data_IF_366819235048
#
_entry.id   IF_366819235048
#
_cell.length_a   1.000
_cell.length_b   1.000
_cell.length_c   1.000
_cell.angle_alpha   90.00
_cell.angle_beta   90.00
_cell.angle_gamma   90.00
#
_symmetry.space_group_name_H-M   'P 1'
#
loop_
_entity.id
_entity.type
_entity.pdbx_description
1 polymer ?
#
# COMPACT_ATOMS: atom_id res chain seq x y z
N UNK A 1 15.08 -11.59 43.28
CA UNK A 1 13.32 -10.95 43.50
C UNK A 1 13.98 -10.10 41.70
N UNK A 2 13.32 -11.17 40.79
CA UNK A 2 13.32 -11.21 40.04
C UNK A 2 12.01 -9.72 39.23
N UNK A 3 12.75 -8.70 39.21
CA UNK A 3 11.33 -7.76 38.27
C UNK A 3 11.71 -8.14 36.89
N UNK A 4 10.35 -8.82 36.93
CA UNK A 4 9.78 -8.50 34.91
C UNK A 4 9.41 -7.18 34.54
N UNK A 5 9.91 -6.66 34.14
CA UNK A 5 9.69 -5.10 33.23
C UNK A 5 8.84 -6.01 31.82
N UNK A 6 7.91 -6.13 32.32
CA UNK A 6 6.99 -5.79 31.14
C UNK A 6 6.67 -5.07 29.95
N UNK A 7 7.91 -5.14 28.90
CA UNK A 7 8.30 -4.60 27.70
C UNK A 7 7.09 -4.83 27.00
N UNK A 8 5.91 -3.63 26.97
CA UNK A 8 4.98 -3.65 25.89
C UNK A 8 5.59 -3.04 24.87
N UNK A 9 5.27 -4.91 23.88
CA UNK A 9 5.49 -4.51 22.52
C UNK A 9 4.36 -4.74 21.58
N UNK A 10 4.49 -3.59 21.07
CA UNK A 10 3.03 -3.12 19.99
C UNK A 10 3.12 -3.85 18.57
N UNK A 11 2.86 -4.67 18.19
CA UNK A 11 3.04 -4.60 16.77
C UNK A 11 1.92 -4.10 15.88
N UNK A 12 2.40 -3.66 14.92
CA UNK A 12 1.21 -2.37 14.01
C UNK A 12 0.61 -3.65 13.21
N UNK A 13 -0.70 -3.57 12.99
CA UNK A 13 -1.55 -4.01 12.21
C UNK A 13 -1.59 -4.39 10.65
N UNK A 14 -1.23 -3.05 9.93
CA UNK A 14 -0.85 -2.79 8.95
C UNK A 14 0.53 -3.09 7.93
N UNK A 15 0.24 -4.06 6.82
CA UNK A 15 1.74 -4.40 5.97
C UNK A 15 2.79 -2.90 5.88
N UNK A 16 3.89 -3.00 5.68
CA UNK A 16 4.84 -2.09 5.06
C UNK A 16 5.40 -2.62 3.40
N UNK A 17 5.15 -2.32 2.45
CA UNK A 17 5.79 -2.10 1.09
C UNK A 17 6.81 -1.55 1.17
N UNK A 18 8.23 -2.15 0.80
CA UNK A 18 9.08 -1.29 0.04
C UNK A 18 8.92 -0.37 -0.90
N UNK A 19 8.07 -0.88 -1.91
CA UNK A 19 7.88 0.16 -3.29
C UNK A 19 5.89 0.89 -2.81
N UNK A 20 6.29 1.58 -1.50
CA UNK A 20 4.84 2.18 -1.22
C UNK A 20 4.64 3.23 -2.03
N UNK A 21 5.54 3.82 -2.49
CA UNK A 21 5.48 5.03 -3.71
C UNK A 21 4.82 4.78 -5.31
N UNK A 22 4.72 3.19 -5.22
CA UNK A 22 3.95 2.77 -6.39
C UNK A 22 2.54 1.92 -6.22
N UNK A 23 2.25 1.99 -4.35
CA UNK A 23 1.57 1.17 -4.40
C UNK A 23 -0.23 1.81 -3.43
N UNK A 24 0.85 3.20 -3.32
CA UNK A 24 0.00 4.29 -2.79
C UNK A 24 -1.75 4.35 -2.69
N UNK A 25 -2.46 3.38 -3.45
CA UNK A 25 -3.95 2.83 -3.61
C UNK A 25 -4.10 1.95 -2.09
N UNK A 26 -3.14 1.43 -1.72
CA UNK A 26 -2.92 0.58 -0.50
C UNK A 26 -3.42 0.67 0.58
N UNK A 27 -2.77 1.76 0.61
CA UNK A 27 -2.99 2.74 2.19
C UNK A 27 -3.88 4.08 2.08
N UNK A 28 -4.09 4.80 1.25
CA UNK A 28 -4.88 5.91 0.92
C UNK A 28 -5.88 6.08 -0.53
N UNK A 29 -6.86 5.77 -0.55
CA UNK A 29 -8.06 5.71 -1.23
C UNK A 29 -7.74 6.80 -1.94
N UNK A 30 -7.51 7.99 -1.80
CA UNK A 30 -7.53 9.63 -2.43
C UNK A 30 -6.65 9.48 -3.68
N UNK A 31 -5.59 8.71 -3.61
CA UNK A 31 -4.91 8.61 -5.08
C UNK A 31 -5.27 7.31 -6.05
N UNK A 32 -6.28 7.12 -5.69
CA UNK A 32 -6.94 6.19 -6.95
C UNK A 32 -7.32 6.65 -8.20
N UNK A 33 -7.00 6.65 -9.35
CA UNK A 33 -6.71 7.32 -10.51
C UNK A 33 -6.09 8.26 -10.33
N UNK A 34 -5.01 8.82 -10.31
CA UNK A 34 -4.41 9.78 -9.85
C UNK A 34 -3.81 10.11 -11.40
N UNK A 35 -3.36 9.11 -11.62
CA UNK A 35 -3.39 9.58 -13.43
C UNK A 35 -4.39 8.59 -14.66
N UNK A 36 -4.09 9.05 -16.19
CA UNK A 36 -5.09 9.27 -16.75
C UNK A 36 -4.89 8.14 -17.39
N UNK A 37 -5.05 6.67 -16.79
CA UNK A 37 -4.55 5.29 -16.98
C UNK A 37 -5.26 4.51 -16.27
N UNK A 38 -6.15 3.17 -16.83
CA UNK A 38 -5.96 1.90 -15.92
C UNK A 38 -4.51 1.41 -15.54
N UNK A 39 -4.38 1.57 -14.04
CA UNK A 39 -3.32 0.88 -13.28
C UNK A 39 -3.50 -0.35 -12.85
N UNK A 40 -3.21 -0.88 -13.01
CA UNK A 40 -2.98 -2.41 -12.45
C UNK A 40 -1.59 -2.58 -11.57
N UNK A 41 -1.87 -2.66 -10.42
CA UNK A 41 -0.48 -3.56 -9.36
C UNK A 41 -0.81 -4.44 -8.31
N UNK A 42 0.27 -5.25 -8.44
CA UNK A 42 0.78 -6.54 -7.85
C UNK A 42 1.99 -6.04 -7.02
N UNK A 43 1.86 -6.80 -5.52
CA UNK A 43 3.59 -7.11 -4.57
C UNK A 43 3.44 -8.30 -4.15
N UNK A 44 4.36 -9.06 -4.25
CA UNK A 44 4.81 -10.00 -2.62
C UNK A 44 5.88 -9.35 -1.82
N UNK A 45 5.51 -9.69 -1.01
CA UNK A 45 6.37 -9.27 0.17
C UNK A 45 6.87 -10.67 1.12
N UNK A 46 8.07 -11.05 1.42
CA UNK A 46 8.51 -12.08 2.32
C UNK A 46 9.47 -11.63 3.47
N UNK A 47 8.72 -11.14 4.63
CA UNK A 47 9.87 -10.40 5.16
C UNK A 47 10.11 -11.49 6.43
N UNK A 48 11.37 -11.25 6.74
CA UNK A 48 12.19 -11.89 7.64
C UNK A 48 12.63 -13.16 7.54
N UNK A 49 12.85 -13.11 6.17
CA UNK A 49 13.43 -14.49 5.79
C UNK A 49 14.72 -15.22 6.27
N UNK A 50 14.22 -16.51 6.65
CA UNK A 50 14.96 -17.41 7.30
C UNK A 50 14.34 -17.93 8.91
N UNK A 51 13.28 -17.00 9.60
CA UNK A 51 12.75 -17.43 10.07
C UNK A 51 11.43 -18.48 9.73
N UNK A 52 10.96 -19.62 10.49
CA UNK A 52 9.87 -20.70 10.27
C UNK A 52 8.76 -19.60 10.50
N UNK A 53 7.92 -19.69 8.99
CA UNK A 53 6.39 -19.48 9.09
C UNK A 53 6.95 -17.89 8.86
N UNK A 54 7.84 -17.21 8.45
CA UNK A 54 8.24 -15.73 8.25
C UNK A 54 7.07 -14.80 7.43
N UNK A 55 6.44 -13.59 7.82
CA UNK A 55 5.49 -13.32 7.47
C UNK A 55 5.29 -13.11 5.84
N UNK A 56 4.87 -13.02 5.17
CA UNK A 56 4.08 -13.37 3.79
C UNK A 56 2.86 -12.34 3.35
N UNK A 57 3.12 -11.45 2.77
CA UNK A 57 1.98 -9.92 2.36
C UNK A 57 2.22 -10.24 0.59
N UNK A 58 0.65 -10.44 0.02
CA UNK A 58 0.18 -10.65 -1.48
C UNK A 58 -0.52 -9.24 -1.26
N UNK A 59 -0.40 -8.08 -2.26
CA UNK A 59 -1.49 -7.03 -2.62
C UNK A 59 -1.49 -7.21 -4.00
N UNK A 60 -3.06 -7.30 -4.90
CA UNK A 60 -3.18 -6.83 -5.94
C UNK A 60 -4.48 -5.14 -6.00
N UNK A 61 -3.99 -4.78 -6.57
CA UNK A 61 -4.80 -3.80 -6.75
C UNK A 61 -5.14 -3.12 -8.51
N UNK A 62 -6.33 -2.68 -8.46
CA UNK A 62 -6.47 -1.84 -9.95
C UNK A 62 -7.09 -0.37 -9.68
N UNK A 63 -6.92 0.51 -10.41
CA UNK A 63 -7.97 1.89 -10.37
C UNK A 63 -7.48 2.44 -11.54
N UNK A 64 -8.68 3.33 -11.73
CA UNK A 64 -8.73 4.48 -12.77
C UNK A 64 -9.75 5.12 -12.78
N UNK A 65 -8.95 6.53 -13.40
CA UNK A 65 -9.76 7.49 -13.26
C UNK A 65 -11.19 7.66 -14.74
N UNK A 66 -12.00 8.53 -14.44
CA UNK A 66 -13.26 8.84 -15.17
C UNK A 66 -14.11 10.17 -15.04
N UNK A 67 -14.76 10.62 -15.83
CA UNK A 67 -14.94 12.13 -16.07
C UNK A 67 -16.38 11.97 -16.05
N UNK A 68 -17.02 12.66 -15.12
CA UNK A 68 -18.79 12.52 -14.30
C UNK A 68 -18.70 13.88 -13.61
N UNK A 69 -20.37 14.29 -14.33
CA UNK A 69 -20.51 15.90 -13.61
C UNK A 69 -19.41 17.07 -13.51
N UNK A 70 -18.78 17.25 -14.98
CA UNK A 70 -18.06 18.00 -14.85
C UNK A 70 -16.59 17.95 -14.45
N UNK A 71 -15.88 17.08 -13.80
CA UNK A 71 -14.98 16.40 -12.31
C UNK A 71 -14.50 15.38 -12.85
N UNK A 72 -13.34 15.17 -12.64
CA UNK A 72 -12.82 14.26 -12.78
C UNK A 72 -12.67 12.99 -11.20
N UNK A 73 -12.70 11.79 -11.16
CA UNK A 73 -12.95 10.83 -10.51
C UNK A 73 -12.04 10.29 -10.37
N UNK A 74 -11.47 8.78 -9.26
CA UNK A 74 -11.26 7.94 -9.69
C UNK A 74 -12.34 6.74 -9.02
N UNK A 75 -11.55 5.10 -9.14
CA UNK A 75 -12.48 4.26 -8.64
C UNK A 75 -11.23 3.00 -8.41
N UNK A 76 -10.75 2.64 -7.73
CA UNK A 76 -10.48 0.91 -7.13
C UNK A 76 -10.61 -0.06 -6.40
N UNK A 77 -10.31 -0.80 -6.79
CA UNK A 77 -10.07 -2.23 -6.35
C UNK A 77 -9.00 -2.94 -5.36
N UNK A 78 -8.93 -2.96 -4.39
CA UNK A 78 -8.01 -3.96 -3.85
C UNK A 78 -8.21 -5.08 -2.67
N UNK A 79 -7.33 -5.73 -3.13
CA UNK A 79 -7.35 -7.64 -2.39
C UNK A 79 -6.00 -7.21 -1.45
N UNK A 80 -5.79 -7.87 -0.57
CA UNK A 80 -4.49 -8.10 0.20
C UNK A 80 -5.21 -9.31 1.21
N UNK A 81 -3.36 -10.09 1.50
CA UNK A 81 -3.89 -11.55 1.84
C UNK A 81 -2.33 -11.36 2.72
N UNK A 82 -2.09 -11.55 3.98
CA UNK A 82 -0.66 -11.27 4.73
C UNK A 82 -1.40 -12.27 5.66
N UNK A 83 -0.32 -13.17 5.60
CA UNK A 83 0.11 -14.44 6.53
C UNK A 83 0.97 -13.96 7.60
N UNK A 84 0.80 -14.01 8.71
CA UNK A 84 1.66 -13.37 10.00
C UNK A 84 1.85 -14.87 10.68
N UNK A 85 2.47 -15.66 10.80
CA UNK A 85 2.85 -17.03 11.78
C UNK A 85 1.46 -17.94 11.33
N UNK A 86 0.71 -18.28 12.27
CA UNK A 86 -0.68 -18.75 12.38
C UNK A 86 -1.70 -17.54 11.95
N UNK A 87 -2.02 -16.78 11.90
CA UNK A 87 -2.86 -15.52 11.05
C UNK A 87 -2.65 -15.51 9.77
N UNK A 88 -3.91 -15.06 9.36
CA UNK A 88 -3.80 -15.11 7.97
C UNK A 88 -5.60 -13.54 8.09
N UNK A 89 -4.64 -12.60 7.77
CA UNK A 89 -5.10 -11.55 7.69
C UNK A 89 -5.11 -11.15 6.10
N UNK A 90 -6.64 -10.82 5.50
CA UNK A 90 -7.25 -10.74 4.20
C UNK A 90 -7.98 -9.66 4.15
N UNK A 91 -7.93 -8.36 3.05
CA UNK A 91 -8.64 -7.38 3.17
C UNK A 91 -9.10 -7.15 2.19
N UNK A 92 -10.27 -6.99 1.25
CA UNK A 92 -10.87 -6.75 -0.24
C UNK A 92 -11.75 -5.19 0.21
N UNK A 93 -11.11 -4.28 -0.57
CA UNK A 93 -11.58 -2.96 -0.59
C UNK A 93 -11.95 -2.23 -1.86
N UNK A 94 -13.12 -2.05 -1.81
CA UNK A 94 -13.54 -0.60 -2.64
C UNK A 94 -13.33 0.85 -2.37
N UNK A 95 -12.56 1.41 -3.30
CA UNK A 95 -12.36 2.93 -3.33
C UNK A 95 -12.72 3.52 -4.31
N UNK A 96 -13.10 5.10 -3.69
CA UNK A 96 -13.25 6.29 -4.49
C UNK A 96 -12.97 7.59 -3.98
N UNK A 97 -12.29 7.88 -5.02
CA UNK A 97 -11.60 9.64 -4.90
C UNK A 97 -12.48 10.77 -5.89
N UNK A 98 -12.86 11.98 -5.40
CA UNK A 98 -12.98 12.69 -6.09
C UNK A 98 -11.90 13.91 -6.17
N UNK A 99 -12.00 14.72 -7.04
CA UNK A 99 -10.81 15.32 -7.60
C UNK A 99 -11.36 16.66 -7.70
N UNK A 100 -10.86 17.80 -7.08
CA UNK A 100 -10.93 19.52 -7.91
C UNK A 100 -9.50 20.14 -7.88
N UNK A 101 -9.62 20.85 -8.82
CA UNK A 101 -8.39 21.98 -8.69
C UNK A 101 -8.49 22.98 -7.86
N UNK A 102 -7.36 22.85 -6.73
CA UNK A 102 -7.24 23.77 -5.85
C UNK A 102 -5.74 23.81 -5.89
N UNK A 103 -5.46 26.02 -5.27
CA UNK A 103 -4.21 26.24 -5.51
C UNK A 103 -3.27 25.92 -6.36
N UNK A 104 -3.84 25.73 -7.47
CA UNK A 104 -2.54 25.30 -9.07
C UNK A 104 -2.20 23.95 -8.92
N UNK A 105 -2.65 23.28 -8.51
CA UNK A 105 -2.69 21.59 -8.08
C UNK A 105 -3.97 21.01 -8.54
N UNK A 106 -4.28 19.41 -7.90
CA UNK A 106 -5.41 18.92 -7.54
C UNK A 106 -5.02 18.49 -6.69
N UNK A 107 -6.17 18.82 -5.64
CA UNK A 107 -6.78 17.93 -4.19
C UNK A 107 -7.97 17.01 -4.66
N UNK A 108 -7.28 15.60 -4.04
CA UNK A 108 -8.12 14.80 -3.99
C UNK A 108 -8.81 13.89 -2.76
N UNK A 109 -10.30 14.24 -2.47
CA UNK A 109 -10.69 13.21 -1.47
C UNK A 109 -11.20 11.73 -1.91
N UNK A 110 -10.61 10.92 -1.07
CA UNK A 110 -10.99 9.37 -1.02
C UNK A 110 -11.60 8.74 0.31
N UNK A 111 -12.81 7.85 0.17
CA UNK A 111 -12.84 6.76 0.86
C UNK A 111 -12.82 5.77 0.20
N UNK A 112 -12.54 4.54 1.03
CA UNK A 112 -12.73 2.98 1.46
C UNK A 112 -13.49 2.35 1.81
N UNK A 113 -14.17 1.68 1.34
CA UNK A 113 -14.97 0.48 2.13
C UNK A 113 -14.65 -1.11 1.57
N UNK A 114 -14.66 -1.87 2.77
CA UNK A 114 -14.20 -3.02 2.82
C UNK A 114 -14.63 -4.17 3.48
N UNK A 115 -13.75 -5.26 3.28
CA UNK A 115 -14.50 -6.63 4.34
C UNK A 115 -12.48 -6.79 4.76
N UNK A 116 -12.44 -7.13 6.39
CA UNK A 116 -11.51 -7.69 6.87
C UNK A 116 -12.03 -9.42 7.12
N UNK A 117 -11.36 -10.17 6.80
CA UNK A 117 -11.38 -11.40 7.09
C UNK A 117 -9.87 -11.85 7.72
N UNK A 118 -10.24 -12.28 8.91
CA UNK A 118 -8.93 -12.84 10.04
C UNK A 118 -9.77 -14.45 9.98
N UNK A 119 -8.57 -15.06 10.13
CA UNK A 119 -8.40 -16.35 10.00
C UNK A 119 -7.22 -16.96 11.11
N UNK A 120 -7.45 -17.43 12.30
CA UNK A 120 -6.56 -18.17 13.03
C UNK A 120 -6.52 -20.15 12.96
N UNK A 121 -5.11 -20.56 12.95
CA UNK A 121 -4.86 -21.68 12.39
C UNK A 121 -4.49 -22.60 13.57
N UNK A 122 -5.12 -22.83 14.26
CA UNK A 122 -5.15 -23.64 15.58
C UNK A 122 -4.44 -24.69 15.67
N UNK A 123 -4.89 -25.42 14.77
CA UNK A 123 -4.46 -26.58 14.10
C UNK A 123 -3.01 -27.34 13.66
N UNK A 124 -2.08 -25.83 13.76
CA UNK A 124 -0.96 -25.82 13.72
C UNK A 124 -0.23 -25.32 14.99
N UNK A 125 -0.90 -25.05 15.53
CA UNK A 125 -0.01 -24.84 17.43
C UNK A 125 0.50 -26.62 17.61
N UNK A 126 2.17 -25.97 18.36
CA UNK A 126 2.86 -27.11 18.70
C UNK A 126 2.22 -27.01 20.15
N UNK A 127 1.71 -28.03 20.60
CA UNK A 127 1.70 -27.63 21.94
C UNK A 127 1.47 -29.08 22.57
N UNK A 128 2.49 -28.60 23.83
CA UNK A 128 3.63 -29.91 24.77
C UNK A 128 2.52 -30.47 25.31
N UNK A 129 1.50 -30.22 25.52
CA UNK A 129 -0.19 -30.57 25.99
C UNK A 129 -1.32 -30.72 25.22
N UNK A 130 -1.82 -31.38 24.29
CA UNK A 130 -2.75 -31.74 23.16
C UNK A 130 -4.07 -31.10 24.21
N UNK A 131 -4.52 -31.59 25.37
CA UNK A 131 -5.31 -31.21 26.11
C UNK A 131 -5.98 -29.97 26.67
N UNK A 132 -4.91 -29.33 26.42
CA UNK A 132 -5.12 -27.54 26.77
C UNK A 132 -6.41 -26.66 26.42
N UNK A 133 -7.44 -26.52 27.35
CA UNK A 133 -8.39 -26.16 26.88
C UNK A 133 -8.24 -24.68 26.42
N UNK A 134 -7.44 -24.03 26.53
CA UNK A 134 -6.38 -22.58 26.09
C UNK A 134 -6.88 -22.53 25.16
N UNK A 135 -6.07 -23.42 24.25
CA UNK A 135 -5.69 -23.61 23.05
C UNK A 135 -6.70 -23.99 21.99
N UNK A 136 -7.45 -23.28 20.96
CA UNK A 136 -8.11 -23.92 19.84
C UNK A 136 -7.38 -24.92 19.15
N UNK A 137 -7.76 -26.17 19.15
CA UNK A 137 -6.96 -27.00 18.36
C UNK A 137 -8.23 -26.80 16.44
N UNK A 138 -8.86 -26.03 16.51
CA UNK A 138 -9.71 -25.64 15.04
C UNK A 138 -9.49 -24.31 14.55
N UNK A 139 -10.14 -24.55 13.39
CA UNK A 139 -9.40 -23.19 12.79
C UNK A 139 -10.79 -22.18 13.32
N UNK A 140 -10.06 -20.89 13.20
CA UNK A 140 -11.45 -19.76 13.90
C UNK A 140 -11.40 -18.70 12.48
N UNK A 141 -12.62 -18.35 12.17
CA UNK A 141 -12.42 -17.14 11.40
C UNK A 141 -13.61 -16.25 11.72
N UNK A 142 -13.06 -15.09 11.41
CA UNK A 142 -13.69 -13.94 11.60
C UNK A 142 -13.82 -12.27 10.50
N UNK A 143 -14.64 -11.73 10.57
CA UNK A 143 -15.28 -10.62 9.38
C UNK A 143 -15.67 -10.02 9.78
N UNK A 144 -15.33 -8.49 9.79
CA UNK A 144 -15.79 -7.01 9.83
C UNK A 144 -15.58 -6.49 8.42
N UNK A 145 -15.96 -5.50 8.54
CA UNK A 145 -16.49 -4.00 8.08
C UNK A 145 -15.42 -3.21 7.97
N UNK A 146 -14.34 -2.63 7.36
CA UNK A 146 -13.78 -1.68 7.08
C UNK A 146 -13.84 -0.77 6.66
N UNK A 147 -13.74 0.94 7.13
CA UNK A 147 -13.31 1.99 6.95
C UNK A 147 -12.57 2.66 6.62
N UNK A 148 -11.91 3.25 5.37
CA UNK A 148 -10.77 4.06 5.33
C UNK A 148 -11.34 5.80 4.52
N UNK A 149 -10.46 6.48 4.92
CA UNK A 149 -10.70 8.04 4.11
C UNK A 149 -9.28 8.73 3.85
N UNK A 150 -8.94 9.58 2.99
CA UNK A 150 -7.72 10.25 2.59
C UNK A 150 -7.57 11.54 1.79
N UNK A 151 -6.75 11.90 1.79
CA UNK A 151 -6.56 13.48 1.30
C UNK A 151 -5.21 13.32 0.03
N UNK A 152 -5.43 13.28 -0.81
CA UNK A 152 -3.97 13.37 -1.69
C UNK A 152 -3.92 15.15 -2.60
N UNK A 153 -2.78 15.65 -2.48
CA UNK A 153 -2.44 16.65 -3.28
C UNK A 153 -1.33 16.54 -4.07
N UNK A 154 -1.75 17.13 -5.42
CA UNK A 154 -0.52 17.14 -6.20
C UNK A 154 -0.40 17.94 -7.33
N UNK A 155 0.71 18.51 -7.02
CA UNK A 155 0.89 20.22 -7.68
C UNK A 155 2.71 20.34 -8.26
N UNK A 156 2.36 20.05 -9.78
CA UNK A 156 3.92 19.82 -10.43
C UNK A 156 4.25 18.31 -10.13
N UNK A 157 6.09 18.84 -9.41
CA UNK A 157 6.18 17.46 -8.94
C UNK A 157 6.40 17.22 -7.62
N UNK A 158 5.44 17.84 -6.84
CA UNK A 158 5.14 17.86 -5.49
C UNK A 158 4.05 16.89 -5.06
N UNK A 159 3.95 16.02 -4.25
CA UNK A 159 2.89 15.15 -3.37
C UNK A 159 2.64 15.14 -2.10
N UNK A 160 1.71 15.77 -1.57
CA UNK A 160 1.42 14.79 -0.14
C UNK A 160 0.44 14.53 -0.17
N UNK A 161 0.19 13.62 0.69
CA UNK A 161 -1.19 12.34 0.99
C UNK A 161 -1.21 12.51 2.58
N UNK A 162 -2.57 12.50 2.95
CA UNK A 162 -2.95 11.91 4.52
C UNK A 162 -3.83 10.93 4.37
N UNK A 163 -3.52 9.89 5.27
CA UNK A 163 -4.66 8.62 5.24
C UNK A 163 -4.78 8.44 6.21
N UNK A 164 -6.26 7.67 6.73
CA UNK A 164 -6.67 6.90 7.48
C UNK A 164 -7.38 5.99 7.31
N UNK A 165 -6.85 4.15 7.89
CA UNK A 165 -7.53 2.93 7.54
C UNK A 165 -8.10 2.75 8.69
N UNK A 166 -9.04 1.79 8.85
CA UNK A 166 -10.33 1.20 9.98
C UNK A 166 -10.47 1.94 10.64
N UNK A 167 -10.69 3.06 10.33
CA UNK A 167 -11.76 4.33 11.04
C UNK A 167 -12.58 4.07 11.57
N UNK A 168 -13.47 2.67 11.74
CA UNK A 168 -14.77 2.22 12.27
C UNK A 168 -13.77 1.62 13.66
N UNK A 169 -12.41 0.90 13.71
CA UNK A 169 -11.82 0.41 14.36
C UNK A 169 -12.86 -0.94 14.79
N UNK A 170 -12.66 -1.97 13.45
CA UNK A 170 -13.23 -2.75 13.79
C UNK A 170 -12.99 -4.17 14.58
N UNK A 171 -14.03 -4.76 15.07
CA UNK A 171 -13.78 -5.69 16.13
C UNK A 171 -14.25 -6.72 15.22
N UNK A 172 -13.63 -7.98 15.51
CA UNK A 172 -13.56 -9.19 14.86
C UNK A 172 -13.93 -10.51 15.28
N UNK A 173 -14.49 -11.01 15.63
CA UNK A 173 -15.18 -12.04 16.87
C UNK A 173 -14.74 -13.36 15.84
N UNK A 174 -13.55 -14.21 16.46
CA UNK A 174 -12.69 -15.39 16.38
C UNK A 174 -13.16 -16.31 16.74
N UNK A 175 -14.42 -17.11 16.75
CA UNK A 175 -15.04 -17.95 17.43
C UNK A 175 -15.91 -17.60 18.63
N UNK A 176 -16.23 -18.51 19.38
CA UNK A 176 -17.11 -18.07 20.37
C UNK A 176 -16.65 -16.56 21.31
N UNK A 177 -15.15 -16.64 21.92
CA UNK A 177 -14.63 -16.57 22.93
C UNK A 177 -13.76 -14.88 22.63
N UNK A 178 -13.02 -15.35 21.28
CA UNK A 178 -12.05 -14.30 21.26
C UNK A 178 -12.66 -13.33 20.41
N UNK A 179 -11.77 -12.04 20.45
CA UNK A 179 -12.09 -10.71 19.43
C UNK A 179 -10.71 -10.18 19.48
N UNK A 180 -10.67 -9.83 18.33
CA UNK A 180 -9.36 -9.29 18.02
C UNK A 180 -10.07 -7.61 17.38
N UNK A 181 -9.77 -6.66 18.16
CA UNK A 181 -9.74 -5.03 17.69
C UNK A 181 -8.59 -4.56 16.66
N UNK A 182 -9.21 -4.10 15.50
CA UNK A 182 -8.02 -3.76 14.69
C UNK A 182 -8.11 -1.70 14.92
N UNK A 183 -7.09 -1.53 15.33
CA UNK A 183 -7.03 0.20 15.62
C UNK A 183 -6.82 0.90 14.26
N UNK A 184 -7.53 1.87 14.00
CA UNK A 184 -7.11 3.01 13.26
C UNK A 184 -5.86 3.55 13.19
N UNK A 185 -5.11 3.21 11.91
CA UNK A 185 -3.95 3.70 11.45
C UNK A 185 -4.03 4.35 10.41
N UNK A 186 -3.34 5.55 10.64
CA UNK A 186 -3.06 7.28 10.08
C UNK A 186 -1.86 7.02 9.44
N UNK A 187 -1.79 7.18 8.30
CA UNK A 187 -0.60 7.50 6.88
C UNK A 187 -0.33 9.15 6.93
N UNK A 188 0.90 9.55 6.73
CA UNK A 188 1.25 10.63 5.79
C UNK A 188 2.63 10.06 5.15
N UNK A 189 2.10 10.25 3.59
CA UNK A 189 3.09 10.19 2.49
C UNK A 189 3.46 11.86 1.84
N UNK A 190 4.76 11.41 0.83
CA UNK A 190 4.67 12.68 0.51
C UNK A 190 6.10 12.57 -0.46
N UNK A 191 6.62 13.05 -1.70
CA UNK A 191 7.67 12.98 -2.46
C UNK A 191 7.52 14.10 -3.48
N UNK A 192 8.94 14.43 -4.15
CA UNK A 192 8.95 15.17 -5.50
C UNK A 192 10.21 15.17 -6.15
N UNK A 193 9.66 15.44 -7.48
CA UNK A 193 10.34 14.45 -8.69
C UNK A 193 11.90 15.81 -9.19
N UNK A 194 12.29 15.54 -8.75
CA UNK A 194 14.04 16.41 -8.97
C UNK A 194 14.40 15.98 -10.13
N UNK A 195 14.25 16.66 -11.44
CA UNK A 195 14.79 16.60 -12.69
C UNK A 195 16.04 17.20 -12.42
N UNK A 196 17.00 16.55 -13.05
CA UNK A 196 18.37 16.96 -12.92
C UNK A 196 18.59 17.72 -14.61
N UNK A 197 19.73 18.04 -14.85
CA UNK A 197 20.19 18.39 -16.12
C UNK A 197 20.19 17.89 -17.44
N UNK A 198 20.46 16.33 -16.52
CA UNK A 198 20.58 14.99 -18.01
C UNK A 198 18.78 15.41 -18.28
N UNK A 199 18.85 15.57 -19.19
CA UNK A 199 16.71 15.03 -19.02
C UNK A 199 16.58 13.60 -18.74
N UNK A 200 17.04 12.99 -18.99
CA UNK A 200 16.92 11.42 -18.71
C UNK A 200 16.63 11.40 -17.45
N UNK A 201 17.25 11.72 -16.48
CA UNK A 201 17.92 11.78 -15.44
C UNK A 201 16.91 12.34 -14.11
N UNK A 202 16.03 11.60 -13.21
CA UNK A 202 14.97 12.37 -12.67
C UNK A 202 15.55 11.42 -10.70
N UNK A 203 15.77 12.37 -10.08
CA UNK A 203 15.80 11.84 -7.99
C UNK A 203 14.45 12.35 -8.09
N UNK A 204 13.97 10.92 -7.16
CA UNK A 204 12.97 11.28 -7.00
C UNK A 204 12.97 9.97 -5.43
N UNK A 205 12.63 11.41 -4.32
CA UNK A 205 12.75 11.65 -3.08
C UNK A 205 11.27 11.42 -2.68
N UNK A 206 10.97 10.42 -1.44
CA UNK A 206 10.05 10.17 -0.93
C UNK A 206 9.78 9.50 0.31
N UNK A 207 8.81 9.78 1.00
CA UNK A 207 8.73 9.60 2.79
C UNK A 207 6.98 8.64 2.59
N UNK A 208 7.27 7.44 3.41
CA UNK A 208 5.91 7.26 4.21
C UNK A 208 6.35 7.38 5.96
N UNK A 209 5.25 8.07 6.77
CA UNK A 209 5.01 7.80 8.24
C UNK A 209 3.64 7.45 8.45
N UNK A 210 3.86 5.74 9.56
CA UNK A 210 2.54 5.26 9.29
C UNK A 210 2.62 5.34 11.03
N UNK A 211 1.33 5.67 11.83
CA UNK A 211 1.22 5.20 12.69
C UNK A 211 -0.46 5.01 13.49
N UNK A 212 -0.52 4.13 14.71
CA UNK A 212 -1.99 3.38 15.31
C UNK A 212 -1.96 4.28 16.25
N UNK A 213 -1.10 5.21 16.76
CA UNK A 213 -1.58 6.17 18.17
C UNK A 213 -0.79 5.54 18.82
N UNK A 214 -0.09 4.43 18.82
CA UNK A 214 0.91 3.81 19.85
C UNK A 214 2.66 4.07 19.42
N UNK A 215 2.80 3.10 17.89
CA UNK A 215 3.57 2.76 17.42
C UNK A 215 3.76 3.53 16.53
N UNK A 216 5.24 4.06 16.17
CA UNK A 216 5.46 5.03 15.05
C UNK A 216 6.55 4.25 13.78
N UNK A 217 5.98 4.09 12.32
CA UNK A 217 7.17 3.46 11.63
C UNK A 217 7.10 5.02 10.15
N UNK A 218 8.59 5.41 10.14
CA UNK A 218 8.82 5.96 8.70
C UNK A 218 9.79 5.14 8.27
N UNK A 219 9.30 5.32 6.50
CA UNK A 219 10.36 5.14 5.85
C UNK A 219 10.48 6.25 4.67
N UNK A 220 12.06 6.60 4.26
CA UNK A 220 11.99 7.74 3.45
C UNK A 220 13.09 6.93 2.36
N UNK A 221 12.94 6.99 1.07
CA UNK A 221 13.36 6.77 -0.33
C UNK A 221 13.85 7.22 -0.70
N UNK A 222 15.13 7.55 -1.45
CA UNK A 222 15.88 8.34 -2.85
C UNK A 222 15.78 7.23 -3.95
N UNK A 223 15.57 7.55 -4.84
CA UNK A 223 15.44 6.80 -6.07
C UNK A 223 15.81 7.33 -7.42
N UNK A 224 17.13 6.84 -7.71
CA UNK A 224 17.20 8.00 -9.00
C UNK A 224 16.79 6.78 -10.27
N UNK A 225 15.97 7.73 -10.94
CA UNK A 225 15.14 7.22 -12.58
C UNK A 225 15.86 7.51 -13.72
N UNK A 226 16.04 6.67 -14.34
CA UNK A 226 16.11 6.95 -15.62
C UNK A 226 15.56 6.75 -17.11
N UNK A 227 14.71 7.52 -17.49
CA UNK A 227 13.81 7.46 -18.67
C UNK A 227 14.31 8.04 -19.92
N UNK A 228 13.91 7.21 -20.83
CA UNK A 228 14.01 7.28 -22.48
C UNK A 228 13.18 6.57 -22.98
N UNK A 229 11.85 7.71 -24.05
CA UNK A 229 11.31 6.80 -24.25
C UNK A 229 10.18 6.47 -23.53
N UNK A 230 9.77 5.02 -23.96
CA UNK A 230 9.33 4.32 -23.43
C UNK A 230 9.93 3.03 -22.11
N UNK A 231 11.20 3.63 -22.50
CA UNK A 231 12.18 2.98 -21.28
C UNK A 231 12.29 3.38 -20.11
N UNK A 232 11.61 2.91 -18.98
CA UNK A 232 12.44 3.59 -17.63
C UNK A 232 12.49 2.66 -16.60
N UNK A 233 13.89 2.89 -16.13
CA UNK A 233 14.89 2.18 -14.84
C UNK A 233 14.86 2.68 -13.60
N UNK A 234 14.94 2.13 -12.91
CA UNK A 234 15.55 2.62 -11.60
C UNK A 234 16.23 1.99 -10.57
N UNK A 235 17.14 2.75 -9.66
CA UNK A 235 17.62 2.36 -8.26
C UNK A 235 17.36 3.01 -7.35
N UNK A 236 17.21 2.78 -6.31
CA UNK A 236 16.96 3.44 -5.15
C UNK A 236 17.46 2.64 -3.90
N UNK A 237 17.67 3.87 -3.07
CA UNK A 237 18.11 3.93 -1.56
C UNK A 237 16.71 4.04 -0.73
N UNK A 238 16.13 2.83 0.71
CA UNK A 238 15.42 3.31 1.20
C UNK A 238 16.12 3.05 2.61
N UNK A 239 15.68 4.00 3.70
CA UNK A 239 15.61 3.95 4.92
C UNK A 239 14.67 3.72 6.24
N UNK A 240 14.48 2.89 6.89
CA UNK A 240 13.65 3.01 7.64
C UNK A 240 14.33 3.35 9.27
N UNK A 241 14.48 4.23 9.99
CA UNK A 241 15.55 4.70 10.92
C UNK A 241 15.01 3.85 11.86
N UNK A 242 16.44 3.42 12.73
CA UNK A 242 16.27 2.03 13.97
C UNK A 242 15.93 0.56 13.73
N UNK A 243 14.90 1.23 12.25
CA UNK A 243 14.36 -0.54 11.89
C UNK A 243 15.23 -1.12 10.99
N UNK A 244 15.93 -1.11 9.23
CA UNK A 244 15.95 -1.26 8.37
C UNK A 244 17.04 -0.01 7.40
N UNK A 245 17.79 -1.11 6.26
CA UNK A 245 17.97 -0.16 5.26
C UNK A 245 17.45 -1.30 4.23
N UNK A 246 17.29 -0.73 2.84
CA UNK A 246 16.47 -0.99 2.00
C UNK A 246 17.33 -0.86 0.42
N UNK A 247 17.35 -1.80 -0.67
CA UNK A 247 18.15 -1.22 -2.05
C UNK A 247 16.84 -1.80 -2.47
N UNK A 248 16.86 -0.93 -3.86
CA UNK A 248 15.42 -0.71 -4.94
C UNK A 248 15.82 -0.90 -5.90
N UNK A 249 15.30 -1.54 -6.97
CA UNK A 249 15.49 -1.58 -8.53
C UNK A 249 14.61 -2.24 -8.93
N UNK A 250 14.06 -1.67 -10.29
CA UNK A 250 13.15 -1.97 -11.31
C UNK A 250 13.60 -1.06 -12.56
N UNK A 251 12.44 -1.05 -13.24
CA UNK A 251 12.25 -0.93 -14.59
C UNK A 251 10.73 -0.92 -15.14
N UNK A 252 10.67 -0.22 -16.23
CA UNK A 252 9.40 -0.79 -17.49
C UNK A 252 10.29 -0.90 -18.64
N UNK A 253 9.43 -2.47 -19.00
CA UNK A 253 9.56 -3.05 -20.02
C UNK A 253 8.37 -3.22 -20.76
N UNK A 254 7.96 -2.66 -22.07
CA UNK A 254 6.94 -2.93 -22.89
C UNK A 254 5.29 -2.29 -21.94
N UNK A 255 5.48 -1.27 -21.38
CA UNK A 255 4.40 -0.95 -20.35
C UNK A 255 4.56 -2.45 -18.97
N UNK A 256 4.84 -2.89 -19.01
CA UNK A 256 4.94 -3.57 -18.04
C UNK A 256 6.02 -3.03 -16.42
N UNK A 257 5.62 -2.34 -15.38
CA UNK A 257 7.12 -2.41 -14.07
C UNK A 257 7.09 -3.26 -13.73
N UNK A 258 8.19 -3.60 -13.23
CA UNK A 258 8.66 -4.52 -12.30
C UNK A 258 9.65 -3.82 -10.94
N UNK A 259 9.68 -4.37 -9.93
CA UNK A 259 10.19 -3.84 -9.00
C UNK A 259 10.91 -5.21 -8.13
N UNK A 260 12.26 -5.04 -7.45
CA UNK A 260 12.50 -5.97 -6.54
C UNK A 260 13.24 -5.26 -5.30
N UNK A 261 12.83 -5.19 -4.35
CA UNK A 261 13.55 -4.47 -2.90
C UNK A 261 14.42 -5.68 -1.97
N UNK A 262 15.41 -5.53 -1.42
CA UNK A 262 15.83 -6.60 -0.63
C UNK A 262 16.26 -5.59 0.73
N UNK A 263 15.63 -5.74 1.89
CA UNK A 263 15.78 -4.71 3.32
C UNK A 263 16.49 -5.82 3.87
N UNK A 264 17.41 -4.95 4.46
CA UNK A 264 18.59 -5.15 5.52
C UNK A 264 17.92 -4.74 6.75
N UNK A 265 17.81 -5.93 8.12
CA UNK A 265 17.52 -5.39 9.44
C UNK A 265 18.80 -4.73 10.14
N UNK A 266 18.84 -3.82 10.67
CA UNK A 266 19.75 -2.85 11.51
C UNK A 266 19.05 -2.70 13.13
N UNK A 267 18.23 -3.16 12.95
CA UNK A 267 17.56 -3.82 15.00
C UNK A 267 17.90 -5.26 15.34
N UNK A 268 17.41 -5.27 16.27
CA UNK A 268 17.93 -6.14 16.90
C UNK A 268 17.36 -7.93 16.26
N UNK A 269 16.20 -7.41 15.76
CA UNK A 269 15.61 -8.63 14.88
C UNK A 269 16.25 -8.75 13.44
N UNK A 270 17.68 -9.63 13.48
CA UNK A 270 18.08 -10.10 12.49
C UNK A 270 18.15 -11.20 11.80
N UNK A 271 17.21 -11.71 10.99
CA UNK A 271 17.74 -13.67 10.56
C UNK A 271 18.87 -13.67 9.71
N UNK A 272 19.59 -12.56 9.25
CA UNK A 272 20.51 -12.75 8.16
C UNK A 272 20.27 -12.73 6.89
N UNK A 273 18.93 -13.18 6.78
CA UNK A 273 18.46 -13.21 5.48
C UNK A 273 17.68 -11.78 5.06
N UNK A 274 17.23 -10.61 5.55
CA UNK A 274 16.54 -10.00 4.99
C UNK A 274 14.69 -10.31 4.54
N UNK A 275 14.73 -9.28 4.10
CA UNK A 275 13.34 -9.59 3.41
C UNK A 275 13.15 -8.67 2.15
N UNK A 276 12.36 -9.63 1.15
CA UNK A 276 12.81 -9.34 -0.20
C UNK A 276 10.94 -8.76 -0.52
N UNK A 277 10.75 -8.25 -1.57
CA UNK A 277 9.67 -7.62 -2.17
C UNK A 277 9.85 -7.70 -3.42
N UNK A 278 8.96 -8.28 -4.49
CA UNK A 278 8.43 -8.02 -6.05
C UNK A 278 7.44 -6.71 -5.95
N UNK A 279 7.70 -6.57 -7.04
CA UNK A 279 6.28 -5.21 -7.42
C UNK A 279 6.68 -5.75 -8.68
N UNK A 280 5.07 -5.66 -9.39
CA UNK A 280 5.02 -5.66 -10.56
C UNK A 280 3.45 -4.64 -11.10
N UNK A 281 3.60 -4.28 -11.94
CA UNK A 281 2.74 -2.74 -11.93
C UNK A 281 2.44 -3.04 -13.46
N UNK A 282 0.90 -2.89 -14.31
CA UNK A 282 0.72 -1.75 -15.79
C UNK A 282 -0.29 -1.11 -16.02
N UNK A 283 0.53 -0.30 -16.54
CA UNK A 283 -0.22 0.84 -17.23
C UNK A 283 -0.70 1.25 -18.60
N UNK A 284 -1.84 1.40 -18.74
CA UNK A 284 -2.80 1.69 -19.76
C UNK A 284 -3.24 2.48 -20.17
N UNK A 285 -3.04 3.91 -21.16
CA UNK A 285 -3.14 4.84 -21.20
C UNK A 285 -4.89 4.69 -21.32
N UNK A 286 -5.82 5.52 -20.78
CA UNK A 286 -7.29 5.26 -20.80
C UNK A 286 -7.17 7.23 -21.95
N UNK A 287 -7.88 6.81 -22.97
CA UNK A 287 -8.44 8.17 -23.64
C UNK A 287 -9.99 8.54 -23.12
N UNK A 288 -9.43 9.69 -21.81
CA UNK A 288 -11.05 10.58 -21.40
C UNK A 288 -10.78 11.69 -22.10
N UNK A 289 -10.34 12.00 -23.31
CA UNK A 289 -10.97 12.82 -24.25
C UNK A 289 -12.29 13.01 -24.12
N UNK A 290 -12.94 14.38 -24.01
CA UNK A 290 -14.62 14.66 -24.20
C UNK A 290 -14.93 14.22 -25.31
N UNK A 291 -15.33 12.73 -25.97
CA UNK A 291 -16.17 12.74 -27.17
C UNK A 291 -17.19 13.52 -26.93
N UNK A 292 -17.58 14.82 -27.27
CA UNK A 292 -18.52 15.61 -26.94
C UNK A 292 -18.28 17.08 -27.53
N UNK A 293 -18.80 17.37 -28.48
CA UNK A 293 -19.11 18.91 -29.49
C UNK A 293 -18.55 18.29 -30.69
N UNK A 294 -18.32 17.57 -32.12
CA UNK A 294 -18.45 18.59 -33.45
C UNK A 294 -18.35 16.98 -33.65
N UNK A 295 -19.42 16.18 -33.65
CA UNK A 295 -19.46 14.89 -34.72
C UNK A 295 -20.64 15.74 -36.11
N UNK A 296 -21.05 16.81 -35.52
CA UNK A 296 -21.87 17.78 -36.63
C UNK A 296 -21.28 18.73 -37.17
N UNK A 297 -20.01 18.69 -37.88
CA UNK A 297 -19.72 20.01 -38.81
C UNK A 297 -20.85 19.71 -39.96
N UNK A 298 -21.48 20.50 -40.54
CA UNK A 298 -22.34 20.77 -41.19
C UNK A 298 -21.35 21.16 -42.39
N UNK A 299 -21.28 20.20 -43.44
CA UNK A 299 -20.67 20.29 -44.63
C UNK A 299 -21.53 20.90 -45.21
N UNK A 300 -21.71 22.39 -44.83
CA UNK A 300 -22.74 23.13 -46.01
C UNK A 300 -21.40 22.83 -47.23
N UNK A 301 -21.75 22.24 -48.45
CA UNK A 301 -21.60 22.50 -49.40
C UNK A 301 -22.42 23.68 -50.67
N UNK A 302 -21.67 24.53 -50.53
CA UNK A 302 -22.23 25.52 -51.90
C UNK A 302 -21.78 25.08 -52.63
#
# INVERSE_FOLDING_TARGET
MLTLVSVWSHAQYDVSFSHYFDLEPSYNAAAVGKQSKLNVAAAYAMDLAGFKRNPQTMYVGADLPFYFLKSYHGVGIQLMNDKLGLFTHQRLALQYAFKVKLFGGTLSTGVSAGLLSESFDGTKVDLEDSSDPAFSSSKLDGNSIDLGAGLYYTRGPLYVGLSAQHLNSPLIKLGETNELKVDATYYLTGGYDIRLRNPYLTIKPSFLVRTDGVAWRGDITGRLVYTNDKKMMYLGVGCSPTNSVTVLIGGNVHGVIMGYSYEMYTSAINPGNGSHELFIGYQMDLNLAKKGRNLHKSVRTL
#
